data_IF_518124700371
#
_entry.id   IF_518124700371
#
_cell.length_a   1.000
_cell.length_b   1.000
_cell.length_c   1.000
_cell.angle_alpha   90.00
_cell.angle_beta   90.00
_cell.angle_gamma   90.00
#
_symmetry.space_group_name_H-M   'P 1'
#
loop_
_entity.id
_entity.type
_entity.pdbx_description
1 polymer ?
#
# COMPACT_ATOMS: atom_id res chain seq x y z
N UNK A 1 -20.71 0.28 -5.27
CA UNK A 1 -19.19 -0.05 -6.01
C UNK A 1 -19.09 -1.03 -6.69
N UNK A 2 -19.93 -1.96 -7.20
CA UNK A 2 -19.04 -3.61 -7.49
C UNK A 2 -18.11 -3.01 -8.48
N UNK A 3 -17.17 -3.97 -8.67
CA UNK A 3 -16.44 -4.22 -9.23
C UNK A 3 -14.91 -3.48 -9.18
N UNK A 4 -14.29 -3.21 -8.07
CA UNK A 4 -13.05 -3.15 -7.51
C UNK A 4 -12.36 -3.90 -6.81
N UNK A 5 -12.34 -4.93 -7.31
CA UNK A 5 -11.48 -5.77 -6.64
C UNK A 5 -9.85 -6.04 -6.55
N UNK A 6 -9.31 -6.01 -5.26
CA UNK A 6 -7.92 -6.90 -5.06
C UNK A 6 -7.21 -7.96 -5.98
N UNK A 7 -6.48 -8.29 -6.31
CA UNK A 7 -5.80 -9.26 -6.36
C UNK A 7 -5.58 -10.38 -5.25
N UNK A 8 -5.28 -11.69 -5.09
CA UNK A 8 -4.91 -12.37 -4.44
C UNK A 8 -3.41 -12.11 -3.88
N UNK A 9 -3.81 -12.33 -2.46
CA UNK A 9 -2.52 -11.60 -1.38
C UNK A 9 -1.44 -12.33 -2.20
N UNK A 10 -0.52 -11.94 -1.88
CA UNK A 10 1.11 -12.39 -2.63
C UNK A 10 2.24 -11.86 -1.39
N UNK A 11 3.08 -12.70 -1.40
CA UNK A 11 4.48 -12.42 -0.62
C UNK A 11 5.10 -11.36 -0.40
N UNK A 12 5.49 -10.18 0.06
CA UNK A 12 6.49 -8.78 -0.30
C UNK A 12 7.31 -9.62 -1.06
N UNK A 13 8.37 -10.37 -0.86
CA UNK A 13 9.24 -11.18 -1.74
C UNK A 13 9.00 -11.21 -3.08
N UNK A 14 7.89 -11.68 -3.45
CA UNK A 14 7.12 -12.22 -4.76
C UNK A 14 6.23 -10.97 -5.59
N UNK A 15 6.20 -9.99 -4.88
CA UNK A 15 5.81 -8.64 -5.16
C UNK A 15 5.85 -8.06 -6.86
N UNK A 16 7.10 -8.41 -7.26
CA UNK A 16 7.33 -8.05 -8.46
C UNK A 16 7.09 -8.69 -9.55
N UNK A 17 6.50 -9.68 -9.27
CA UNK A 17 5.42 -10.90 -9.52
C UNK A 17 3.97 -10.73 -10.62
N UNK A 18 3.60 -9.67 -9.53
CA UNK A 18 2.20 -9.15 -9.90
C UNK A 18 2.11 -8.74 -10.84
N UNK A 19 0.98 -8.67 -11.77
CA UNK A 19 0.64 -8.10 -13.04
C UNK A 19 0.49 -6.62 -13.22
N UNK A 20 0.24 -6.05 -14.32
CA UNK A 20 -0.20 -4.62 -14.25
C UNK A 20 0.09 -3.43 -13.70
N UNK A 21 1.33 -3.66 -12.68
CA UNK A 21 1.80 -2.86 -11.90
C UNK A 21 2.66 -1.27 -12.61
N UNK A 22 2.73 -1.53 -13.84
CA UNK A 22 2.82 -0.19 -14.32
C UNK A 22 1.60 1.22 -14.58
N UNK A 23 0.59 0.55 -14.10
CA UNK A 23 -0.19 1.22 -14.65
C UNK A 23 -0.79 2.11 -12.58
N UNK A 24 -1.70 3.12 -12.01
CA UNK A 24 -1.46 4.05 -11.24
C UNK A 24 -3.12 2.76 -10.21
N UNK A 25 -2.89 2.80 -9.16
CA UNK A 25 -3.75 1.64 -8.38
C UNK A 25 -3.80 2.13 -6.73
N UNK A 26 -4.41 1.22 -6.24
CA UNK A 26 -4.43 1.18 -4.90
C UNK A 26 -4.00 0.34 -4.43
N UNK A 27 -3.25 -0.10 -2.80
CA UNK A 27 -2.43 -1.48 -2.68
C UNK A 27 -2.63 -1.39 -0.64
N UNK A 28 -2.89 -2.39 -0.70
CA UNK A 28 -3.63 -3.11 0.51
C UNK A 28 -1.91 -3.94 1.35
N UNK A 29 -0.95 -3.56 2.31
CA UNK A 29 -0.26 -4.14 3.10
C UNK A 29 -1.28 -5.11 4.12
N UNK A 30 -0.45 -6.28 4.46
CA UNK A 30 -1.14 -7.30 6.24
C UNK A 30 0.48 -7.28 6.27
N UNK A 31 0.25 -7.51 7.71
CA UNK A 31 1.50 -8.66 8.21
C UNK A 31 0.90 -9.39 9.40
N UNK A 32 1.74 -10.80 8.90
CA UNK A 32 0.66 -11.86 9.16
C UNK A 32 1.55 -12.80 9.87
N UNK A 33 1.47 -13.55 10.78
CA UNK A 33 2.06 -14.97 11.16
C UNK A 33 1.55 -15.97 10.45
N UNK A 34 0.61 -15.84 9.65
CA UNK A 34 -0.22 -17.04 8.98
C UNK A 34 0.23 -16.38 7.43
N UNK A 35 0.31 -17.58 6.72
CA UNK A 35 1.04 -17.51 4.98
C UNK A 35 -0.70 -17.14 4.35
N UNK A 36 -0.71 -16.09 3.82
CA UNK A 36 -1.93 -15.58 3.15
C UNK A 36 -1.73 -15.80 1.75
N UNK A 37 -0.63 -16.20 1.34
CA UNK A 37 0.03 -16.08 -0.42
C UNK A 37 -1.11 -16.81 -1.17
N UNK A 38 -1.25 -16.56 -2.27
CA UNK A 38 -2.46 -17.40 -3.45
C UNK A 38 -3.65 -17.11 -3.09
N UNK A 39 -4.34 -16.33 -1.53
CA UNK A 39 -5.74 -16.35 -0.92
C UNK A 39 -6.06 -15.13 -1.43
N UNK A 40 -7.41 -15.12 -2.28
CA UNK A 40 -8.47 -14.35 -2.69
C UNK A 40 -8.47 -12.83 -1.20
N UNK A 41 -8.15 -11.32 -1.64
CA UNK A 41 -8.35 -10.86 -0.74
C UNK A 41 -9.40 -10.59 0.00
N UNK A 42 -9.24 -10.04 0.98
CA UNK A 42 -10.44 -10.61 2.33
C UNK A 42 -9.89 -9.32 3.23
N UNK A 43 -11.11 -8.84 3.73
CA UNK A 43 -10.90 -7.55 5.05
C UNK A 43 -10.85 -8.03 5.96
N UNK A 44 -9.64 -7.74 6.62
CA UNK A 44 -8.98 -8.44 7.60
C UNK A 44 -8.45 -7.57 8.69
N UNK A 45 -8.31 -7.82 10.16
CA UNK A 45 -7.56 -6.50 10.70
C UNK A 45 -6.24 -6.63 10.75
N UNK A 46 -5.36 -8.05 10.28
CA UNK A 46 -3.71 -7.80 9.87
C UNK A 46 -3.73 -6.95 8.79
N UNK A 47 -4.70 -6.39 7.76
CA UNK A 47 -4.23 -5.11 7.15
C UNK A 47 -3.38 -3.81 8.15
N UNK A 48 -2.35 -3.53 7.51
CA UNK A 48 -1.56 -2.75 8.18
C UNK A 48 -1.27 -1.21 7.80
N UNK A 49 -1.80 -1.20 6.09
CA UNK A 49 -1.62 -0.33 5.44
C UNK A 49 -2.43 -0.44 3.88
N UNK A 50 -3.17 0.88 3.72
CA UNK A 50 -3.28 1.03 2.59
C UNK A 50 -2.70 2.32 1.87
N UNK A 51 -2.38 2.46 0.16
CA UNK A 51 -1.26 3.26 -0.01
C UNK A 51 -2.24 3.34 -2.04
N UNK A 52 -2.29 4.69 -2.15
CA UNK A 52 -2.30 5.03 -3.33
C UNK A 52 -1.68 5.37 -4.35
N UNK A 53 -1.56 5.15 -6.11
CA UNK A 53 -0.73 6.42 -6.96
C UNK A 53 -0.93 6.36 -8.26
N UNK A 54 -1.28 7.70 -8.49
CA UNK A 54 -1.08 7.99 -9.69
C UNK A 54 0.29 8.67 -10.60
N UNK A 55 1.30 8.19 -10.08
CA UNK A 55 1.99 8.68 -10.40
C UNK A 55 2.63 7.85 -11.71
N UNK A 56 3.36 8.64 -12.69
CA UNK A 56 4.62 7.90 -14.18
C UNK A 56 4.52 6.42 -13.96
N UNK A 57 5.23 6.22 -12.91
CA UNK A 57 6.00 4.68 -12.88
C UNK A 57 4.76 3.52 -11.92
N UNK A 58 3.57 4.30 -11.77
CA UNK A 58 2.14 3.40 -11.34
C UNK A 58 2.68 2.48 -9.86
N UNK A 59 2.25 1.63 -9.59
CA UNK A 59 2.49 0.63 -8.27
C UNK A 59 3.64 0.40 -8.51
N UNK A 60 4.44 0.17 -9.24
CA UNK A 60 5.66 -0.68 -9.34
C UNK A 60 6.55 -0.07 -8.57
N UNK A 61 6.35 1.69 -9.13
CA UNK A 61 7.18 2.74 -8.26
C UNK A 61 7.38 2.69 -7.17
N UNK A 62 6.10 3.00 -6.42
CA UNK A 62 5.05 3.21 -5.44
C UNK A 62 5.52 2.02 -4.40
N UNK A 63 5.79 1.04 -4.52
CA UNK A 63 5.97 -0.63 -4.01
C UNK A 63 7.63 -0.37 -3.72
N UNK A 64 8.30 0.04 -4.90
CA UNK A 64 9.99 0.00 -5.02
C UNK A 64 10.09 1.39 -3.87
N UNK A 65 9.26 2.47 -3.43
CA UNK A 65 9.21 3.36 -2.80
C UNK A 65 9.31 3.17 -1.10
N UNK A 66 8.15 2.15 -1.13
CA UNK A 66 7.75 1.57 -0.19
C UNK A 66 8.70 0.49 0.53
N UNK A 67 9.60 -0.30 -0.04
CA UNK A 67 10.56 -1.63 -0.36
C UNK A 67 11.82 -0.94 0.97
N UNK A 68 12.07 0.39 -0.45
CA UNK A 68 13.16 1.49 0.37
C UNK A 68 13.30 1.85 1.36
N UNK A 69 11.92 2.37 1.63
CA UNK A 69 11.56 2.97 3.05
C UNK A 69 11.52 2.44 4.39
N UNK A 70 11.15 1.11 4.35
CA UNK A 70 11.49 -0.29 5.12
C UNK A 70 12.72 -0.98 5.14
N UNK A 71 13.30 -0.76 3.97
CA UNK A 71 14.72 -0.85 4.25
C UNK A 71 16.10 0.56 4.18
N UNK A 72 15.37 1.14 5.18
CA UNK A 72 16.18 2.47 5.69
C UNK A 72 16.56 3.47 4.85
N UNK A 73 15.90 3.72 3.73
CA UNK A 73 16.17 4.64 3.02
C UNK A 73 14.93 5.58 2.61
N UNK A 74 15.09 6.54 2.74
CA UNK A 74 14.50 7.87 2.80
C UNK A 74 13.30 7.96 1.63
N UNK A 75 11.65 8.59 1.65
CA UNK A 75 10.91 9.00 0.66
C UNK A 75 9.70 8.00 0.56
N UNK A 76 9.30 7.38 1.58
CA UNK A 76 7.80 6.84 1.40
C UNK A 76 7.55 6.87 3.29
N UNK A 77 6.42 8.38 2.91
CA UNK A 77 6.18 8.46 4.19
C UNK A 77 5.66 7.08 5.29
N UNK A 78 4.42 5.60 4.47
CA UNK A 78 4.06 4.81 5.29
C UNK A 78 4.78 3.85 5.58
N UNK A 79 6.07 3.56 4.59
CA UNK A 79 6.94 2.67 4.66
C UNK A 79 8.58 3.17 5.94
N UNK A 80 8.32 4.41 6.12
CA UNK A 80 8.69 4.94 7.13
C UNK A 80 8.16 4.95 8.66
N UNK A 81 7.48 4.88 8.81
CA UNK A 81 6.39 4.32 10.11
C UNK A 81 6.40 2.92 10.04
N UNK A 82 6.54 1.79 9.30
CA UNK A 82 6.64 0.63 9.63
C UNK A 82 8.14 0.33 9.81
N UNK A 83 9.41 1.06 9.24
CA UNK A 83 10.51 0.50 9.39
C UNK A 83 10.76 1.25 11.12
N UNK A 84 9.60 2.21 11.72
CA UNK A 84 10.28 2.68 12.94
C UNK A 84 9.85 1.92 13.89
N UNK A 85 8.63 1.11 14.08
CA UNK A 85 8.04 -0.09 14.52
C UNK A 85 8.89 -1.80 14.22
N UNK A 86 8.92 -1.61 13.07
CA UNK A 86 9.97 -2.84 12.38
C UNK A 86 11.60 -3.17 11.97
N UNK A 87 12.54 -2.37 12.86
CA UNK A 87 13.76 -1.90 12.57
C UNK A 87 14.68 -3.14 11.47
N UNK A 88 14.62 -4.40 11.86
CA UNK A 88 14.56 -5.51 11.05
C UNK A 88 14.22 -5.96 10.08
N UNK A 89 14.31 -5.36 8.43
CA UNK A 89 13.73 -6.16 7.18
C UNK A 89 13.98 -7.06 7.11
N UNK A 90 14.33 -8.06 7.47
CA UNK A 90 15.02 -9.62 7.51
C UNK A 90 13.79 -10.31 8.63
N UNK A 91 12.95 -9.59 9.63
CA UNK A 91 12.28 -9.69 10.07
C UNK A 91 11.11 -9.76 9.87
N UNK A 92 10.58 -8.86 9.58
CA UNK A 92 9.61 -8.21 9.12
C UNK A 92 9.09 -8.78 7.06
N UNK A 93 9.96 -9.05 6.46
CA UNK A 93 9.38 -8.83 5.22
C UNK A 93 8.96 -10.61 4.43
N UNK A 94 9.41 -11.48 6.04
CA UNK A 94 9.01 -12.98 6.12
C UNK A 94 7.39 -13.07 6.05
N UNK A 95 6.62 -11.81 7.03
CA UNK A 95 5.35 -11.78 7.11
C UNK A 95 4.62 -10.55 6.69
N UNK A 96 5.19 -9.74 5.67
CA UNK A 96 5.05 -9.28 5.43
C UNK A 96 3.75 -9.59 3.46
N UNK A 97 2.34 -9.25 3.62
CA UNK A 97 1.92 -9.42 2.39
C UNK A 97 0.87 -8.12 1.66
N UNK A 98 1.09 -8.07 0.26
CA UNK A 98 0.72 -7.01 -0.58
C UNK A 98 -0.25 -7.54 -1.33
N UNK A 99 -1.72 -6.84 -1.59
CA UNK A 99 -2.83 -7.05 -2.63
C UNK A 99 -2.74 -5.85 -3.48
N UNK A 100 -2.96 -5.84 -4.61
CA UNK A 100 -3.15 -4.70 -5.28
C UNK A 100 -4.67 -4.88 -6.13
N UNK A 101 -4.90 -3.34 -6.68
CA UNK A 101 -5.89 -3.26 -7.48
C UNK A 101 -5.22 -2.11 -8.53
N UNK A 102 -5.02 -2.86 -9.54
CA UNK A 102 -4.25 -1.37 -10.60
C UNK A 102 -5.23 -0.97 -11.88
N UNK A 103 -5.45 0.19 -12.01
CA UNK A 103 -6.27 0.95 -13.20
C UNK A 103 -5.94 1.29 -14.18
N UNK A 104 -6.06 0.89 -15.58
CA UNK A 104 -4.93 1.24 -16.35
C UNK A 104 -6.14 2.29 -16.97
N UNK A 105 -4.91 3.58 -16.90
CA UNK A 105 -5.58 4.93 -17.68
C UNK A 105 -3.67 5.57 -17.76
N UNK A 106 -3.75 6.79 -18.81
CA UNK A 106 -2.82 7.39 -19.27
C UNK A 106 -2.78 8.93 -18.14
N UNK A 107 -1.78 8.10 -16.90
CA UNK A 107 -1.55 9.60 -16.10
C UNK A 107 -0.65 10.58 -16.50
N UNK A 108 0.03 10.59 -18.11
CA UNK A 108 0.05 12.05 -18.51
C UNK A 108 -0.47 12.67 -19.09
N UNK A 109 -2.01 12.02 -19.85
CA UNK A 109 -2.96 12.68 -20.50
C UNK A 109 -3.91 13.10 -19.50
N UNK A 110 -4.37 14.54 -19.66
CA UNK A 110 -5.21 15.31 -19.05
C UNK A 110 -6.93 15.07 -19.96
N UNK A 111 -7.41 14.11 -20.40
CA UNK A 111 -9.01 13.56 -21.13
C UNK A 111 -9.18 13.62 -19.55
N UNK A 112 -10.65 14.46 -19.83
CA UNK A 112 -11.52 13.74 -19.01
C UNK A 112 -11.82 12.67 -18.68
N UNK A 113 -11.41 11.10 -19.78
CA UNK A 113 -11.37 10.04 -18.99
C UNK A 113 -10.73 9.82 -18.18
N UNK A 114 -9.27 10.19 -18.68
CA UNK A 114 -8.19 9.64 -17.48
C UNK A 114 -7.77 10.73 -16.29
N UNK A 115 -8.57 11.72 -16.00
CA UNK A 115 -8.66 12.27 -15.19
C UNK A 115 -10.03 11.77 -14.25
N UNK A 116 -11.29 11.18 -14.89
CA UNK A 116 -12.27 10.30 -13.70
C UNK A 116 -11.00 9.41 -13.23
N UNK A 117 -10.70 8.36 -13.92
CA UNK A 117 -10.16 7.59 -13.31
C UNK A 117 -8.82 7.34 -12.14
N UNK A 118 -8.66 8.72 -12.03
CA UNK A 118 -7.30 9.00 -11.18
C UNK A 118 -8.10 9.28 -10.27
N UNK A 119 -9.04 10.19 -10.71
CA UNK A 119 -9.93 10.54 -8.97
C UNK A 119 -10.77 9.20 -8.52
N UNK A 120 -11.16 8.17 -9.18
CA UNK A 120 -11.70 7.19 -8.82
C UNK A 120 -10.43 6.01 -7.75
N UNK A 121 -9.22 6.34 -8.40
CA UNK A 121 -8.23 5.70 -7.82
C UNK A 121 -8.25 6.20 -6.45
N UNK A 122 -7.79 7.73 -6.02
CA UNK A 122 -7.72 8.58 -5.01
C UNK A 122 -9.15 8.05 -4.26
N UNK A 123 -10.09 8.20 -4.58
CA UNK A 123 -11.13 7.95 -4.00
C UNK A 123 -11.30 6.02 -3.62
N UNK A 124 -10.91 5.55 -3.79
CA UNK A 124 -10.81 4.11 -3.58
C UNK A 124 -9.86 4.08 -2.47
N UNK A 125 -9.10 4.62 -2.63
CA UNK A 125 -7.70 4.94 -1.11
C UNK A 125 -8.79 5.07 -0.05
N UNK A 126 -9.41 6.09 0.11
CA UNK A 126 -10.31 6.44 0.94
C UNK A 126 -11.55 5.84 1.45
N UNK A 127 -12.27 4.65 0.56
CA UNK A 127 -12.91 3.89 0.66
C UNK A 127 -12.43 2.80 1.33
N UNK A 128 -11.46 2.52 0.52
CA UNK A 128 -10.63 1.53 1.52
C UNK A 128 -10.59 1.56 3.10
N UNK A 129 -10.24 2.49 3.29
CA UNK A 129 -10.09 3.12 4.72
C UNK A 129 -11.00 3.24 5.45
N UNK A 130 -12.37 3.79 4.92
CA UNK A 130 -13.59 4.03 5.47
C UNK A 130 -14.46 2.28 5.65
N UNK A 131 -14.34 1.37 4.79
CA UNK A 131 -14.52 -0.06 4.68
C UNK A 131 -13.50 -0.67 6.23
N UNK A 132 -12.25 -0.33 6.08
CA UNK A 132 -11.78 -0.79 7.32
C UNK A 132 -12.42 -0.88 8.63
N UNK A 133 -12.51 1.10 8.51
CA UNK A 133 -13.21 1.50 10.12
C UNK A 133 -14.38 1.11 10.36
N UNK A 134 -15.27 0.79 9.13
CA UNK A 134 -16.55 0.21 9.67
C UNK A 134 -16.48 -1.22 10.14
N UNK A 135 -15.65 -1.82 9.31
CA UNK A 135 -15.64 -3.48 10.42
C UNK A 135 -14.77 -3.58 11.58
N UNK A 136 -13.89 -2.88 11.60
CA UNK A 136 -12.83 -2.55 12.72
C UNK A 136 -12.82 -1.94 13.40
N UNK A 137 -13.87 -0.93 13.52
CA UNK A 137 -13.52 0.27 14.79
C UNK A 137 -12.40 1.07 14.96
N UNK A 138 -11.64 0.95 13.69
CA UNK A 138 -9.91 1.91 13.85
C UNK A 138 -9.39 1.96 12.57
N UNK A 139 -8.39 2.61 12.33
CA UNK A 139 -7.40 2.78 11.11
C UNK A 139 -6.38 1.56 11.33
N UNK A 140 -6.13 1.04 10.14
CA UNK A 140 -4.84 0.68 9.79
C UNK A 140 -4.02 1.17 10.46
N UNK A 141 -3.17 0.17 11.12
CA UNK A 141 -2.03 0.77 11.99
C UNK A 141 -1.53 2.04 11.09
N UNK A 142 -0.37 2.14 9.90
CA UNK A 142 0.43 2.75 9.87
C UNK A 142 -0.45 3.97 8.59
N UNK A 143 -1.64 3.54 8.40
CA UNK A 143 -2.53 4.53 8.44
C UNK A 143 -2.87 5.96 9.48
N UNK A 144 -3.28 5.35 10.35
CA UNK A 144 -3.02 6.11 11.61
C UNK A 144 -1.59 6.85 12.06
N UNK A 145 -1.54 7.78 11.51
CA UNK A 145 -0.50 8.95 11.55
C UNK A 145 -0.33 9.43 13.22
N UNK A 146 -1.47 9.33 13.84
CA UNK A 146 -1.26 9.49 15.31
C UNK A 146 -0.80 8.50 16.24
N UNK A 147 -1.33 7.16 15.90
CA UNK A 147 -0.76 6.31 16.46
C UNK A 147 0.64 5.48 16.49
N UNK A 148 1.18 5.81 14.89
CA UNK A 148 2.25 5.02 14.35
C UNK A 148 3.53 6.21 14.40
N UNK A 149 4.45 6.82 15.06
CA UNK A 149 5.10 7.50 14.86
C UNK A 149 6.01 7.21 13.79
N UNK A 150 6.68 8.45 13.22
CA UNK A 150 8.29 7.98 12.67
C UNK A 150 9.17 8.53 12.92
N UNK A 151 10.72 8.30 12.96
CA UNK A 151 11.79 8.70 13.12
C UNK A 151 12.16 10.08 13.06
N UNK A 152 11.77 11.40 13.31
CA UNK A 152 11.98 12.27 13.61
C UNK A 152 13.65 12.55 12.86
N UNK A 153 13.85 13.64 11.50
CA UNK A 153 14.81 13.58 11.17
C UNK A 153 15.65 14.29 12.30
N UNK A 154 16.84 13.72 12.63
CA UNK A 154 17.45 14.40 13.72
C UNK A 154 18.65 15.16 12.55
N UNK A 155 18.51 16.45 12.62
CA UNK A 155 19.47 17.46 11.90
C UNK A 155 20.51 17.09 12.61
N UNK A 156 21.31 16.43 11.88
CA UNK A 156 22.93 16.82 12.18
C UNK A 156 23.11 18.53 11.79
N UNK A 157 23.34 19.22 12.85
CA UNK A 157 24.16 20.51 13.21
C UNK A 157 25.21 20.40 12.07
#
# INVERSE_FOLDING_TARGET
MDGWEFSEWIRWVDRKNLSSLDYPGVYALAISDTDLSGQAFDWRPEIAYFGMTNSKGGLRSRLNQFDNAINWKEGHGGGSRVRYKYREYSELVPNLYVSVRSVKCDVKSNTPSDLRLMGEVAKFEYECLARFVEKFARLPEFNDKQRSPKARRTTMQ
#
